data_IF_331058788171
#
_entry.id   IF_331058788171
#
_cell.length_a   1.000
_cell.length_b   1.000
_cell.length_c   1.000
_cell.angle_alpha   90.00
_cell.angle_beta   90.00
_cell.angle_gamma   90.00
#
_symmetry.space_group_name_H-M   'P 1'
#
loop_
_entity.id
_entity.type
_entity.pdbx_description
1 polymer ?
#
# COMPACT_ATOMS: atom_id res chain seq x y z
N UNK A 1 -24.47 -0.30 -31.65
CA UNK A 1 -24.53 -0.02 -30.24
C UNK A 1 -24.56 -1.16 -29.50
N UNK A 2 -24.23 -2.05 -28.54
CA UNK A 2 -24.72 -3.01 -27.45
C UNK A 2 -24.87 -2.27 -26.12
N UNK A 3 -25.70 -1.20 -25.54
CA UNK A 3 -25.29 -0.70 -24.66
C UNK A 3 -26.14 -1.05 -23.55
N UNK A 4 -27.23 -2.40 -23.94
CA UNK A 4 -27.56 -3.36 -23.52
C UNK A 4 -26.99 -4.66 -23.15
N UNK A 5 -25.82 -4.80 -23.66
CA UNK A 5 -24.68 -6.41 -23.33
C UNK A 5 -24.50 -6.34 -21.99
N UNK A 6 -24.80 -7.73 -21.53
CA UNK A 6 -24.81 -7.74 -19.96
C UNK A 6 -23.32 -8.54 -20.00
N UNK A 7 -23.33 -9.27 -21.08
CA UNK A 7 -21.61 -10.36 -21.17
C UNK A 7 -21.14 -10.56 -22.33
N UNK A 8 -19.93 -10.17 -22.31
CA UNK A 8 -19.24 -10.64 -23.85
C UNK A 8 -18.35 -11.62 -23.83
N UNK A 9 -18.61 -12.68 -24.08
CA UNK A 9 -17.22 -13.92 -23.67
C UNK A 9 -16.91 -14.26 -24.89
N UNK A 10 -15.85 -13.90 -25.24
CA UNK A 10 -15.08 -13.76 -26.51
C UNK A 10 -13.88 -14.96 -26.49
N UNK A 11 -13.96 -15.82 -25.19
CA UNK A 11 -12.11 -16.32 -24.71
C UNK A 11 -12.33 -17.53 -25.87
N UNK A 12 -10.92 -18.22 -25.86
CA UNK A 12 -10.30 -19.39 -26.47
C UNK A 12 -10.57 -19.27 -28.41
N UNK A 13 -10.48 -18.20 -28.82
CA UNK A 13 -10.11 -17.63 -30.07
C UNK A 13 -8.57 -17.53 -30.09
N UNK A 14 -8.95 -16.93 -31.70
CA UNK A 14 -7.36 -16.21 -32.51
C UNK A 14 -7.55 -14.79 -32.73
N UNK A 15 -8.30 -14.04 -31.83
CA UNK A 15 -8.71 -12.51 -31.76
C UNK A 15 -7.35 -11.97 -31.36
N UNK A 16 -6.84 -10.85 -32.74
CA UNK A 16 -5.47 -10.08 -32.13
C UNK A 16 -6.01 -8.93 -32.54
N UNK A 17 -4.75 -7.96 -32.06
CA UNK A 17 -4.76 -5.93 -32.27
C UNK A 17 -4.99 -5.99 -30.97
N UNK A 18 -5.54 -4.98 -30.35
CA UNK A 18 -5.83 -4.02 -29.34
C UNK A 18 -7.45 -3.82 -29.15
N UNK A 19 -7.23 -4.07 -27.50
CA UNK A 19 -9.33 -3.66 -27.48
C UNK A 19 -8.88 -2.39 -27.41
N UNK A 20 -10.20 -2.31 -27.92
CA UNK A 20 -10.64 -0.98 -28.73
C UNK A 20 -11.46 0.10 -27.15
N UNK A 21 -10.91 1.48 -27.03
CA UNK A 21 -11.41 2.15 -26.39
C UNK A 21 -12.93 1.83 -26.39
N UNK A 22 -13.65 1.75 -27.02
CA UNK A 22 -15.75 1.84 -27.42
C UNK A 22 -15.89 1.07 -26.75
N UNK A 23 -14.68 -0.28 -25.94
CA UNK A 23 -15.21 -1.18 -25.16
C UNK A 23 -16.10 -0.72 -23.76
N UNK A 24 -15.70 0.80 -23.39
CA UNK A 24 -15.70 1.55 -22.00
C UNK A 24 -17.69 1.91 -22.60
N UNK A 25 -18.19 2.05 -23.95
CA UNK A 25 -19.73 2.23 -24.20
C UNK A 25 -20.19 0.99 -23.97
N UNK A 26 -20.37 0.05 -23.44
CA UNK A 26 -21.10 -1.32 -23.08
C UNK A 26 -20.85 -1.01 -21.53
N UNK A 27 -21.82 -0.12 -20.99
CA UNK A 27 -22.00 0.36 -19.61
C UNK A 27 -22.63 -0.87 -18.84
N UNK A 28 -23.26 -1.32 -19.52
CA UNK A 28 -24.58 -2.61 -18.66
C UNK A 28 -23.65 -3.68 -18.62
N UNK A 29 -22.26 -3.86 -18.82
CA UNK A 29 -21.15 -5.23 -19.16
C UNK A 29 -20.89 -5.62 -17.53
N UNK A 30 -21.40 -7.18 -17.19
CA UNK A 30 -20.92 -7.54 -15.91
C UNK A 30 -20.18 -8.71 -16.14
N UNK A 31 -19.92 -9.32 -17.18
CA UNK A 31 -18.70 -10.27 -17.70
C UNK A 31 -18.41 -10.02 -19.34
N UNK A 32 -16.94 -9.80 -18.87
CA UNK A 32 -16.29 -9.56 -19.85
C UNK A 32 -15.00 -10.33 -19.96
N UNK A 33 -14.83 -11.24 -20.89
CA UNK A 33 -13.79 -12.61 -20.86
C UNK A 33 -13.42 -12.76 -22.28
N UNK A 34 -12.16 -12.06 -22.45
CA UNK A 34 -11.03 -12.45 -23.77
C UNK A 34 -10.03 -13.57 -23.67
N UNK A 35 -9.94 -14.13 -22.54
CA UNK A 35 -8.43 -14.77 -22.33
C UNK A 35 -8.79 -16.02 -23.42
N UNK A 36 -7.37 -16.75 -23.43
CA UNK A 36 -6.94 -17.35 -24.77
C UNK A 36 -6.87 -16.66 -25.65
N UNK A 37 -6.66 -15.67 -26.32
CA UNK A 37 -6.78 -15.25 -27.74
C UNK A 37 -5.14 -14.29 -27.81
N UNK A 38 -4.91 -13.57 -28.85
CA UNK A 38 -3.75 -13.15 -29.37
C UNK A 38 -4.08 -11.64 -29.30
N UNK A 39 -4.79 -10.98 -28.10
CA UNK A 39 -5.03 -9.55 -28.17
C UNK A 39 -3.78 -9.49 -27.45
N UNK A 40 -3.31 -7.84 -28.00
CA UNK A 40 -1.85 -7.27 -27.81
C UNK A 40 -2.34 -5.41 -27.43
N UNK A 41 -1.32 -4.62 -26.99
CA UNK A 41 -1.38 -3.36 -26.77
C UNK A 41 -2.09 -3.18 -25.35
N UNK A 42 -2.22 -2.08 -24.92
CA UNK A 42 -2.86 -1.69 -23.58
C UNK A 42 -4.05 -2.18 -23.46
N UNK A 43 -4.36 -2.18 -21.93
CA UNK A 43 -6.01 -2.11 -21.52
C UNK A 43 -6.11 -0.96 -21.48
N UNK A 44 -7.36 -0.52 -22.35
CA UNK A 44 -7.89 1.02 -22.25
C UNK A 44 -8.23 1.40 -21.14
N UNK A 45 -7.73 2.68 -20.69
CA UNK A 45 -8.78 3.20 -19.53
C UNK A 45 -9.85 3.58 -19.04
N UNK A 46 -10.75 3.57 -20.69
CA UNK A 46 -12.17 3.61 -20.94
C UNK A 46 -12.43 1.58 -19.95
N UNK A 47 -11.80 1.04 -19.72
CA UNK A 47 -12.42 -0.18 -19.04
C UNK A 47 -12.89 0.14 -17.73
N UNK A 48 -12.78 1.30 -16.77
CA UNK A 48 -13.45 1.63 -16.11
C UNK A 48 -14.95 2.48 -16.35
N UNK A 49 -15.01 2.95 -17.35
CA UNK A 49 -16.40 3.30 -17.53
C UNK A 49 -17.50 1.93 -17.15
N UNK A 50 -17.07 0.50 -17.07
CA UNK A 50 -18.07 -0.94 -17.31
C UNK A 50 -18.24 -0.92 -15.57
N UNK A 51 -18.74 0.21 -14.80
CA UNK A 51 -19.36 0.20 -13.39
C UNK A 51 -19.68 -1.08 -12.84
N UNK A 52 -20.73 -1.47 -13.74
CA UNK A 52 -21.69 -2.47 -13.20
C UNK A 52 -20.88 -4.24 -13.85
N UNK A 53 -19.22 -4.15 -14.03
CA UNK A 53 -18.49 -5.20 -14.05
C UNK A 53 -18.11 -5.86 -13.25
N UNK A 54 -18.46 -7.33 -12.86
CA UNK A 54 -18.58 -8.21 -11.91
C UNK A 54 -16.97 -9.33 -11.85
N UNK A 55 -17.08 -9.25 -13.53
CA UNK A 55 -15.71 -10.35 -13.89
C UNK A 55 -14.82 -9.69 -15.16
N UNK A 56 -13.99 -9.41 -15.17
CA UNK A 56 -12.72 -9.17 -15.64
C UNK A 56 -11.96 -9.91 -15.98
N UNK A 57 -11.84 -10.92 -17.31
CA UNK A 57 -11.24 -11.79 -17.41
C UNK A 57 -10.00 -11.62 -18.74
N UNK A 58 -8.93 -11.39 -18.59
CA UNK A 58 -7.87 -11.01 -19.90
C UNK A 58 -6.80 -11.49 -20.00
N UNK A 59 -6.94 -12.50 -19.26
CA UNK A 59 -5.53 -13.81 -19.42
C UNK A 59 -5.68 -14.10 -20.57
N UNK A 60 -4.35 -14.89 -20.32
CA UNK A 60 -3.80 -16.00 -21.25
C UNK A 60 -3.78 -14.93 -23.02
N UNK A 61 -3.16 -13.67 -22.95
CA UNK A 61 -3.31 -13.40 -24.62
C UNK A 61 -1.58 -12.18 -24.15
N UNK A 62 -1.08 -11.15 -25.07
CA UNK A 62 -0.14 -10.68 -25.55
C UNK A 62 -0.37 -8.67 -24.69
N UNK A 63 -1.16 -8.84 -24.29
CA UNK A 63 -1.62 -7.37 -23.41
C UNK A 63 -0.21 -6.66 -22.42
N UNK A 64 0.18 -5.61 -22.72
CA UNK A 64 1.47 -4.89 -22.28
C UNK A 64 0.93 -3.51 -21.61
N UNK A 65 2.23 -2.82 -21.50
CA UNK A 65 1.67 -1.63 -20.44
C UNK A 65 1.48 -1.93 -19.23
N UNK A 66 0.75 -0.37 -18.71
CA UNK A 66 0.40 -0.43 -17.26
C UNK A 66 -0.57 -1.16 -17.08
N UNK A 67 -1.31 -1.62 -15.39
CA UNK A 67 -2.75 -1.66 -14.95
C UNK A 67 -3.37 -0.30 -15.37
N UNK A 68 -4.72 0.49 -15.86
CA UNK A 68 -4.68 1.50 -15.48
C UNK A 68 -5.55 1.57 -14.70
N UNK A 69 -5.30 2.90 -13.85
CA UNK A 69 -5.51 3.92 -12.69
C UNK A 69 -7.19 3.52 -12.74
N UNK A 70 -7.70 3.36 -13.84
CA UNK A 70 -9.31 3.32 -13.74
C UNK A 70 -9.88 2.66 -13.67
N UNK A 71 -9.15 1.19 -13.01
CA UNK A 71 -9.57 -0.02 -13.04
C UNK A 71 -10.33 -0.21 -11.62
N UNK A 72 -9.73 0.76 -11.05
CA UNK A 72 -9.90 1.31 -9.29
C UNK A 72 -11.67 1.72 -9.41
N UNK A 73 -12.20 2.11 -10.41
CA UNK A 73 -13.73 2.44 -10.59
C UNK A 73 -14.50 1.01 -10.52
N UNK A 74 -13.87 0.10 -11.06
CA UNK A 74 -14.66 -1.30 -11.01
C UNK A 74 -15.26 -1.43 -9.75
N UNK A 75 -16.36 -1.13 -8.99
CA UNK A 75 -16.46 -1.47 -6.99
C UNK A 75 -17.16 -2.43 -7.13
N UNK A 76 -17.78 -3.08 -8.52
CA UNK A 76 -18.52 -4.45 -8.28
C UNK A 76 -17.84 -5.07 -8.69
N UNK A 77 -16.43 -5.40 -9.11
CA UNK A 77 -15.46 -6.50 -9.56
C UNK A 77 -15.29 -7.50 -8.28
N UNK A 78 -15.81 -8.76 -8.60
CA UNK A 78 -15.43 -9.82 -7.94
C UNK A 78 -14.17 -10.95 -8.20
N UNK A 79 -13.72 -10.76 -9.73
CA UNK A 79 -12.87 -11.12 -10.47
C UNK A 79 -11.95 -10.59 -11.07
N UNK A 80 -10.81 -10.52 -10.63
CA UNK A 80 -10.02 -9.86 -11.75
C UNK A 80 -8.36 -10.20 -12.56
N UNK A 81 -8.82 -11.13 -13.20
CA UNK A 81 -7.61 -12.18 -14.27
C UNK A 81 -6.96 -11.45 -15.35
N UNK A 82 -5.69 -11.55 -14.86
CA UNK A 82 -4.79 -10.48 -15.72
C UNK A 82 -3.49 -11.38 -16.14
N UNK A 83 -3.97 -12.30 -15.72
CA UNK A 83 -2.21 -13.31 -15.69
C UNK A 83 -1.73 -13.69 -16.98
N UNK A 84 -0.76 -14.16 -17.09
CA UNK A 84 -0.44 -14.53 -18.25
C UNK A 84 -0.47 -13.31 -19.58
N UNK A 85 0.19 -12.66 -19.23
CA UNK A 85 0.40 -11.41 -19.97
C UNK A 85 1.83 -10.96 -20.13
N UNK A 86 1.86 -9.34 -20.68
CA UNK A 86 3.15 -8.82 -20.44
C UNK A 86 3.14 -7.63 -20.12
N UNK A 87 2.29 -7.37 -19.03
CA UNK A 87 1.65 -6.31 -18.53
C UNK A 87 3.14 -5.92 -17.29
N UNK A 88 3.70 -4.60 -17.39
CA UNK A 88 4.41 -3.63 -16.89
C UNK A 88 4.15 -2.82 -15.67
N UNK A 89 4.86 -2.23 -15.36
CA UNK A 89 4.88 -1.16 -14.17
C UNK A 89 4.07 -1.55 -12.92
N UNK A 90 3.84 -0.96 -11.84
CA UNK A 90 3.14 -0.93 -10.64
C UNK A 90 1.81 -1.46 -10.74
N UNK A 91 1.41 -2.04 -9.62
CA UNK A 91 -0.20 -2.27 -9.65
C UNK A 91 -0.60 -0.93 -8.91
N UNK A 92 -1.47 -0.23 -9.21
CA UNK A 92 -2.15 1.51 -9.05
C UNK A 92 -2.92 0.92 -7.57
N UNK A 93 -2.27 2.05 -6.54
CA UNK A 93 -2.83 2.35 -5.67
C UNK A 93 -4.82 1.98 -5.58
N UNK A 94 -5.56 2.41 -6.58
CA UNK A 94 -6.86 2.68 -6.76
C UNK A 94 -7.48 0.80 -6.68
N UNK A 95 -6.41 0.51 -6.86
CA UNK A 95 -6.91 -1.54 -6.64
C UNK A 95 -7.82 -1.84 -5.54
N UNK A 96 -7.39 -1.20 -4.09
CA UNK A 96 -7.38 -0.98 -3.35
C UNK A 96 -9.48 -0.67 -2.83
N UNK A 97 -9.93 0.34 -4.24
CA UNK A 97 -10.86 0.35 -3.96
C UNK A 97 -11.97 -0.79 -4.43
N UNK A 98 -11.45 -2.01 -4.70
CA UNK A 98 -12.39 -3.35 -5.26
C UNK A 98 -12.46 -4.27 -4.32
N UNK A 99 -13.62 -3.58 -2.95
CA UNK A 99 -13.51 -4.18 -1.68
C UNK A 99 -14.43 -5.63 -2.02
N UNK A 100 -15.02 -5.72 -2.80
CA UNK A 100 -16.00 -6.91 -3.66
C UNK A 100 -15.09 -8.06 -4.40
N UNK A 101 -13.59 -7.52 -3.97
CA UNK A 101 -12.68 -8.72 -5.12
C UNK A 101 -12.43 -9.56 -4.51
N UNK A 102 -12.80 -11.18 -4.96
CA UNK A 102 -12.76 -12.12 -4.27
C UNK A 102 -11.24 -12.68 -5.10
N UNK A 103 -10.98 -12.49 -6.29
CA UNK A 103 -10.05 -13.57 -6.68
C UNK A 103 -9.10 -12.56 -7.91
N UNK A 104 -7.90 -12.07 -7.17
CA UNK A 104 -6.89 -11.41 -8.15
C UNK A 104 -5.89 -12.16 -8.55
N UNK A 105 -5.49 -12.38 -9.74
CA UNK A 105 -4.33 -13.02 -10.51
C UNK A 105 -3.89 -12.18 -11.78
N UNK A 106 -2.42 -11.78 -11.26
CA UNK A 106 -1.62 -10.84 -11.64
C UNK A 106 -0.23 -11.93 -12.05
N UNK A 107 -0.51 -13.18 -11.78
CA UNK A 107 0.99 -14.12 -12.09
C UNK A 107 1.29 -14.13 -13.57
N UNK A 108 2.63 -14.14 -13.72
CA UNK A 108 3.19 -14.35 -15.09
C UNK A 108 2.80 -13.45 -15.84
N UNK A 109 3.52 -12.05 -15.19
CA UNK A 109 4.11 -10.76 -16.24
C UNK A 109 5.07 -10.04 -15.83
N UNK A 110 5.20 -8.95 -16.19
CA UNK A 110 6.21 -8.22 -15.96
C UNK A 110 5.99 -7.08 -15.24
N UNK A 111 5.31 -6.88 -14.02
CA UNK A 111 4.86 -6.26 -13.16
C UNK A 111 5.93 -5.38 -12.13
N UNK A 112 6.37 -4.85 -11.55
CA UNK A 112 7.01 -3.88 -11.04
C UNK A 112 6.94 -3.05 -9.44
N UNK A 113 7.39 -2.48 -9.26
CA UNK A 113 7.38 -1.67 -8.20
C UNK A 113 6.74 -2.45 -6.33
N UNK A 114 6.22 -1.80 -5.56
CA UNK A 114 6.01 -2.28 -4.69
C UNK A 114 4.67 -2.85 -4.48
N UNK A 115 4.04 -3.72 -3.47
CA UNK A 115 2.74 -3.93 -3.40
C UNK A 115 2.14 -2.54 -2.64
N UNK A 116 0.87 -2.02 -3.08
CA UNK A 116 0.38 -1.05 -2.67
C UNK A 116 -0.56 -1.13 -1.13
N UNK A 117 -0.20 -0.14 -0.26
CA UNK A 117 -0.83 -0.61 1.31
C UNK A 117 -1.93 -0.79 1.20
N UNK A 118 -2.54 -0.52 0.14
CA UNK A 118 -4.29 -0.44 -0.32
C UNK A 118 -4.57 -1.57 -0.58
N UNK A 119 -4.02 -2.60 -0.71
CA UNK A 119 -4.36 -3.76 -1.08
C UNK A 119 -4.84 -4.45 0.55
N UNK A 120 -4.23 -4.32 1.35
CA UNK A 120 -5.39 -4.07 2.55
C UNK A 120 -7.14 -4.05 2.55
N UNK A 121 -7.46 -3.14 1.78
CA UNK A 121 -8.61 -2.69 1.41
C UNK A 121 -9.72 -3.71 1.47
N UNK A 122 -8.94 -4.66 0.79
CA UNK A 122 -9.64 -5.44 -0.04
C UNK A 122 -10.24 -6.89 0.98
N UNK A 123 -11.18 -6.28 1.27
CA UNK A 123 -11.90 -7.05 2.68
C UNK A 123 -12.33 -8.51 2.22
N UNK A 124 -12.47 -8.72 0.88
CA UNK A 124 -13.59 -10.14 0.32
C UNK A 124 -12.59 -11.02 -0.02
N UNK A 125 -11.08 -10.40 -0.20
CA UNK A 125 -10.28 -11.15 -1.30
C UNK A 125 -10.01 -12.58 -0.84
N UNK A 126 -10.43 -13.68 -1.46
CA UNK A 126 -9.74 -15.14 -1.10
C UNK A 126 -8.53 -15.66 -2.06
N UNK A 127 -8.67 -15.19 -3.22
CA UNK A 127 -7.64 -15.61 -3.89
C UNK A 127 -6.62 -14.53 -4.39
N UNK A 128 -5.04 -14.88 -3.98
CA UNK A 128 -4.06 -14.06 -3.75
C UNK A 128 -2.79 -14.30 -5.10
N UNK A 129 -2.66 -13.95 -5.73
CA UNK A 129 -1.63 -14.67 -7.13
C UNK A 129 -1.22 -13.88 -7.42
N UNK A 130 0.35 -13.48 -7.46
CA UNK A 130 0.86 -12.34 -8.02
C UNK A 130 2.60 -13.07 -8.23
N UNK A 131 2.83 -14.07 -8.23
CA UNK A 131 3.87 -14.85 -8.49
C UNK A 131 4.48 -14.54 -9.68
N UNK A 132 5.88 -14.90 -9.95
CA UNK A 132 6.52 -14.68 -11.02
C UNK A 132 5.89 -13.55 -11.92
N UNK A 133 6.49 -12.27 -11.19
CA UNK A 133 6.71 -11.15 -11.37
C UNK A 133 8.16 -10.21 -11.15
N UNK A 134 8.11 -8.90 -10.87
CA UNK A 134 9.16 -8.50 -10.75
C UNK A 134 9.46 -7.19 -9.47
N UNK A 135 8.06 -7.87 -8.58
CA UNK A 135 7.72 -6.89 -7.59
C UNK A 135 8.86 -6.28 -6.45
N UNK A 136 8.91 -5.63 -5.99
CA UNK A 136 10.03 -5.67 -5.32
C UNK A 136 9.56 -4.98 -3.61
N UNK A 137 11.00 -5.04 -2.66
CA UNK A 137 10.73 -3.90 -1.34
C UNK A 137 10.40 -5.30 -0.40
N UNK A 138 9.91 -4.43 0.85
CA UNK A 138 9.04 -5.48 2.12
C UNK A 138 7.56 -5.35 1.44
N UNK A 139 6.72 -6.31 1.82
CA UNK A 139 5.66 -6.31 2.03
C UNK A 139 4.90 -5.55 3.12
N UNK A 140 3.52 -5.06 2.84
CA UNK A 140 3.14 -3.85 3.67
C UNK A 140 3.18 -4.93 5.32
N UNK A 141 3.48 -4.23 6.17
CA UNK A 141 3.41 -5.22 7.41
C UNK A 141 2.04 -5.35 8.27
N UNK A 142 1.11 -3.88 7.93
CA UNK A 142 -0.29 -4.61 7.91
C UNK A 142 -0.83 -5.83 7.14
N UNK A 143 -0.34 -6.34 6.15
CA UNK A 143 -0.92 -7.73 5.24
C UNK A 143 -1.53 -8.34 5.85
N UNK A 144 -1.15 -9.04 7.14
CA UNK A 144 -1.83 -9.94 7.88
C UNK A 144 -3.13 -9.96 8.38
N UNK A 145 -3.39 -8.66 8.25
CA UNK A 145 -4.73 -8.39 8.82
C UNK A 145 -5.85 -8.37 7.69
N UNK A 146 -5.24 -8.69 6.62
CA UNK A 146 -6.75 -9.15 5.26
C UNK A 146 -7.25 -10.42 6.15
N UNK A 147 -8.28 -11.06 5.85
CA UNK A 147 -9.05 -12.05 6.49
C UNK A 147 -8.79 -13.51 5.15
N UNK A 148 -6.98 -13.68 4.74
CA UNK A 148 -6.52 -14.47 3.47
C UNK A 148 -5.54 -15.72 4.86
N UNK A 149 -6.21 -16.77 3.69
CA UNK A 149 -5.28 -17.86 4.48
C UNK A 149 -4.07 -17.58 3.67
N UNK A 150 -3.06 -17.33 4.51
CA UNK A 150 -1.82 -16.80 4.19
C UNK A 150 -0.78 -17.89 3.36
N UNK A 151 -1.08 -19.23 4.59
CA UNK A 151 0.04 -19.87 4.51
C UNK A 151 -0.67 -21.00 3.38
N UNK A 152 -1.99 -20.91 2.86
CA UNK A 152 -2.28 -21.89 1.71
C UNK A 152 -2.01 -21.93 0.53
N UNK A 153 -0.68 -22.53 -0.16
CA UNK A 153 -0.50 -22.24 -1.43
C UNK A 153 -1.66 -22.36 -2.01
N UNK A 154 -2.82 -22.41 -2.41
CA UNK A 154 -3.60 -22.60 -3.30
C UNK A 154 -4.17 -21.47 -2.98
N UNK A 155 -4.54 -20.97 -2.29
CA UNK A 155 -5.30 -19.61 -2.09
C UNK A 155 -4.39 -18.04 -2.36
N UNK A 156 -2.75 -18.39 -1.97
CA UNK A 156 -2.09 -17.02 -1.86
C UNK A 156 -0.63 -17.76 -2.46
N UNK A 157 -0.15 -17.17 -3.87
CA UNK A 157 1.09 -17.47 -4.35
C UNK A 157 2.07 -15.63 -4.56
N UNK A 158 2.90 -16.18 -4.30
CA UNK A 158 3.96 -14.74 -4.22
C UNK A 158 5.13 -15.02 -4.51
N UNK A 159 5.32 -16.42 -4.78
CA UNK A 159 7.08 -16.46 -5.30
C UNK A 159 7.54 -16.09 -6.51
N UNK A 160 8.93 -16.02 -6.95
CA UNK A 160 9.44 -15.41 -8.39
C UNK A 160 9.05 -14.25 -8.28
N UNK A 161 9.91 -13.67 -7.01
CA UNK A 161 9.48 -11.78 -7.29
C UNK A 161 10.76 -11.30 -6.45
N UNK A 162 10.69 -10.13 -6.28
CA UNK A 162 12.10 -9.95 -5.36
C UNK A 162 11.41 -9.15 -4.12
N UNK A 163 10.77 -9.75 -3.38
CA UNK A 163 10.22 -9.39 -1.95
C UNK A 163 11.45 -9.26 -0.85
N UNK A 164 11.90 -8.06 -0.59
CA UNK A 164 12.69 -8.24 0.78
C UNK A 164 12.35 -8.60 2.16
N UNK A 165 13.35 -8.90 2.92
CA UNK A 165 12.73 -9.31 4.76
C UNK A 165 13.19 -8.48 5.40
N UNK A 166 12.32 -8.29 6.13
CA UNK A 166 11.50 -9.06 6.83
C UNK A 166 10.35 -9.43 6.25
N UNK A 167 9.62 -10.35 6.19
CA UNK A 167 8.50 -10.85 6.37
C UNK A 167 7.42 -10.84 7.51
N UNK A 168 6.13 -10.70 6.99
CA UNK A 168 5.13 -10.58 7.71
C UNK A 168 4.94 -12.12 8.41
N UNK A 169 4.72 -12.30 9.84
CA UNK A 169 4.32 -13.75 10.15
C UNK A 169 3.73 -14.18 9.48
N UNK A 170 2.86 -13.90 8.81
CA UNK A 170 1.68 -14.72 8.32
C UNK A 170 2.16 -15.38 7.14
N UNK A 171 3.13 -14.42 6.66
CA UNK A 171 3.28 -15.39 5.00
C UNK A 171 4.89 -15.69 5.02
N UNK A 172 5.67 -15.70 6.08
CA UNK A 172 7.17 -15.72 6.18
C UNK A 172 7.18 -17.62 5.79
N UNK A 173 6.43 -18.34 6.66
CA UNK A 173 6.12 -19.85 5.77
C UNK A 173 5.61 -20.12 4.33
N UNK A 174 5.08 -19.17 3.76
CA UNK A 174 4.77 -19.61 2.09
C UNK A 174 5.22 -18.51 1.29
N UNK A 175 6.15 -17.62 1.52
CA UNK A 175 7.11 -16.49 0.77
C UNK A 175 7.51 -17.10 -0.20
N UNK A 176 8.02 -18.29 -0.36
CA UNK A 176 8.77 -19.13 -1.57
C UNK A 176 9.84 -18.24 -1.83
N UNK A 177 10.34 -18.42 -3.09
CA UNK A 177 11.77 -18.06 -3.46
C UNK A 177 11.22 -16.98 -4.32
N UNK A 178 12.41 -15.64 -3.91
CA UNK A 178 13.13 -14.77 -3.93
C UNK A 178 13.80 -13.88 -4.36
N UNK A 179 14.48 -13.45 -4.93
CA UNK A 179 15.51 -12.96 -5.61
C UNK A 179 15.61 -11.34 -4.91
N UNK A 180 16.48 -11.43 -3.60
CA UNK A 180 16.77 -10.76 -2.84
C UNK A 180 17.86 -9.79 -2.98
N UNK A 181 18.62 -9.69 -4.33
CA UNK A 181 19.82 -9.67 -4.59
C UNK A 181 19.59 -7.68 -4.33
N UNK A 182 18.71 -7.53 -4.71
CA UNK A 182 18.73 -5.47 -5.03
C UNK A 182 18.16 -5.11 -3.64
N UNK A 183 17.44 -5.99 -2.13
CA UNK A 183 17.08 -5.51 -0.83
C UNK A 183 17.69 -4.31 -0.44
N UNK A 184 19.08 -3.96 -0.63
CA UNK A 184 20.02 -2.96 0.18
C UNK A 184 19.72 -1.80 -0.55
N UNK A 185 19.29 -1.73 -1.78
CA UNK A 185 18.94 -0.54 -2.77
C UNK A 185 16.77 -0.07 -2.45
N UNK A 186 16.35 -0.64 -1.82
CA UNK A 186 15.14 -0.48 -2.00
C UNK A 186 15.01 0.96 -0.49
N UNK A 187 14.22 1.75 -0.78
CA UNK A 187 14.06 2.61 0.15
C UNK A 187 12.53 1.74 1.17
N UNK A 188 13.36 2.18 2.49
CA UNK A 188 12.05 1.57 3.76
C UNK A 188 10.92 2.26 3.87
N UNK A 189 9.40 1.68 3.98
CA UNK A 189 8.55 2.11 3.82
C UNK A 189 7.71 2.25 5.02
N UNK A 190 8.03 1.43 5.90
CA UNK A 190 7.18 1.31 7.05
C UNK A 190 8.21 1.10 8.50
N UNK A 191 8.10 1.56 9.37
CA UNK A 191 8.90 1.16 10.71
C UNK A 191 7.28 1.00 11.78
N UNK A 192 8.49 -0.12 12.25
CA UNK A 192 7.50 -0.31 13.70
C UNK A 192 8.00 0.37 15.15
N UNK A 193 7.21 0.97 15.60
CA UNK A 193 7.18 1.80 16.67
C UNK A 193 6.17 1.58 17.20
N UNK A 194 6.65 0.87 19.12
CA UNK A 194 6.15 0.71 20.07
C UNK A 194 5.13 -1.32 19.62
N UNK A 195 5.88 -1.68 18.86
CA UNK A 195 5.39 -3.26 18.10
C UNK A 195 4.21 -3.14 17.63
N UNK A 196 4.02 -1.54 16.83
CA UNK A 196 2.82 -1.42 15.56
C UNK A 196 3.69 -1.15 14.58
N UNK A 197 2.99 -1.15 13.41
CA UNK A 197 3.55 -1.16 12.34
C UNK A 197 2.86 0.50 11.70
N UNK A 198 3.70 1.13 11.21
CA UNK A 198 3.51 2.60 10.55
C UNK A 198 4.21 2.40 9.40
N UNK A 199 3.16 3.09 8.17
CA UNK A 199 3.60 2.88 6.96
C UNK A 199 4.09 4.37 6.51
N UNK A 200 4.55 4.92 5.65
CA UNK A 200 4.85 5.86 5.88
C UNK A 200 4.23 7.16 4.78
N UNK A 201 3.58 6.44 3.69
CA UNK A 201 3.08 7.33 2.83
C UNK A 201 1.22 7.44 2.98
N UNK A 202 0.76 6.51 4.40
CA UNK A 202 -0.36 6.14 4.87
C UNK A 202 -0.24 6.91 6.69
N UNK A 203 0.54 7.30 7.06
CA UNK A 203 0.73 8.04 8.57
C UNK A 203 1.28 9.12 8.65
N UNK A 204 -0.70 9.71 8.45
CA UNK A 204 -0.89 11.66 8.45
C UNK A 204 -0.75 12.16 10.04
N UNK A 205 -1.22 10.98 10.51
CA UNK A 205 -1.59 11.33 12.10
C UNK A 205 -1.61 10.10 13.10
N UNK A 206 -0.94 10.45 14.35
CA UNK A 206 -0.53 9.43 14.96
C UNK A 206 -0.91 9.66 16.48
N UNK A 207 -2.08 9.10 16.94
CA UNK A 207 -2.95 9.71 18.02
C UNK A 207 -2.54 8.45 18.83
N UNK A 208 -1.58 8.56 19.89
CA UNK A 208 -1.41 7.15 20.93
C UNK A 208 -1.58 8.02 22.30
N UNK A 209 -2.32 8.98 22.53
CA UNK A 209 -2.45 9.63 23.94
C UNK A 209 -2.88 8.46 24.50
N UNK A 210 -2.74 8.78 25.98
CA UNK A 210 -3.42 7.90 27.06
C UNK A 210 -3.33 6.64 26.92
N UNK A 211 -2.32 5.70 26.14
CA UNK A 211 -2.31 4.36 25.61
C UNK A 211 -1.94 3.22 26.56
N UNK A 212 -0.44 4.10 27.54
CA UNK A 212 0.04 3.36 28.53
C UNK A 212 1.52 3.03 27.86
N UNK A 213 1.69 3.68 27.13
CA UNK A 213 3.11 3.41 26.12
C UNK A 213 3.99 4.17 27.03
N UNK A 214 5.19 3.00 27.44
CA UNK A 214 6.45 2.85 28.21
C UNK A 214 7.60 3.44 27.18
N UNK A 215 8.79 3.41 27.65
CA UNK A 215 9.96 3.13 27.04
C UNK A 215 10.26 4.98 26.08
N UNK A 216 11.51 4.60 25.46
CA UNK A 216 11.25 6.34 24.76
C UNK A 216 10.94 6.38 23.45
N UNK A 217 10.75 7.78 23.05
CA UNK A 217 10.50 7.80 21.93
C UNK A 217 11.34 7.39 20.88
N UNK A 218 10.85 6.21 19.96
CA UNK A 218 11.91 5.80 18.80
C UNK A 218 12.53 7.06 18.37
N UNK A 219 13.93 7.21 18.07
CA UNK A 219 14.19 8.40 16.52
C UNK A 219 13.41 8.00 15.45
N UNK A 220 13.19 6.55 14.82
CA UNK A 220 12.24 6.16 13.17
C UNK A 220 11.08 6.88 13.51
N UNK A 221 10.62 7.45 14.57
CA UNK A 221 9.38 8.79 14.26
C UNK A 221 9.83 9.58 13.23
N UNK A 222 11.27 10.13 13.27
CA UNK A 222 11.23 11.28 12.68
C UNK A 222 11.04 10.68 11.13
N UNK A 223 11.01 9.62 10.73
CA UNK A 223 10.70 8.74 9.04
C UNK A 223 9.27 9.16 8.55
N UNK A 224 8.39 9.70 9.57
CA UNK A 224 6.90 9.40 9.69
C UNK A 224 6.75 11.01 8.81
N UNK A 225 7.97 11.02 7.34
CA UNK A 225 7.29 12.56 6.93
C UNK A 225 6.23 13.25 6.58
N UNK A 226 5.18 12.30 6.82
CA UNK A 226 3.74 13.10 6.08
C UNK A 226 3.28 13.67 7.36
N UNK A 227 3.18 12.90 8.89
CA UNK A 227 2.75 13.33 10.02
C UNK A 227 2.56 14.86 10.00
N UNK A 228 1.29 14.98 10.31
CA UNK A 228 0.48 16.42 10.66
C UNK A 228 0.60 16.36 12.14
N UNK A 229 -0.03 15.56 12.61
CA UNK A 229 -0.82 15.36 14.17
C UNK A 229 0.49 13.96 14.65
N UNK A 230 0.73 14.25 15.98
CA UNK A 230 1.50 13.65 16.59
C UNK A 230 1.39 13.76 18.29
N UNK A 231 0.60 12.76 18.56
CA UNK A 231 -0.43 12.82 20.16
C UNK A 231 -0.29 11.27 20.62
N UNK A 232 1.31 11.92 21.76
CA UNK A 232 1.79 10.49 22.54
C UNK A 232 1.60 10.85 24.13
N UNK A 233 1.04 12.54 24.52
CA UNK A 233 0.31 12.67 25.78
C UNK A 233 -0.20 11.73 26.79
N UNK A 234 0.11 11.81 28.09
CA UNK A 234 -0.58 11.12 29.05
C UNK A 234 0.17 9.65 29.18
N UNK A 235 1.37 9.22 29.25
CA UNK A 235 1.61 8.15 28.79
C UNK A 235 2.69 8.22 30.09
N UNK A 236 3.76 6.84 29.40
CA UNK A 236 4.82 6.51 30.81
C UNK A 236 5.96 6.82 30.03
N UNK A 237 6.39 7.28 28.95
CA UNK A 237 7.19 7.61 27.68
C UNK A 237 8.43 8.37 28.77
N UNK A 238 9.82 7.76 28.54
CA UNK A 238 11.09 8.41 29.45
C UNK A 238 12.47 8.80 28.09
N UNK A 239 12.95 8.86 28.45
CA UNK A 239 14.21 9.46 27.73
C UNK A 239 13.81 11.03 27.49
N UNK A 240 15.26 10.84 26.05
CA UNK A 240 14.91 12.43 25.74
C UNK A 240 13.80 12.04 23.97
N UNK A 241 13.37 13.47 24.17
CA UNK A 241 12.92 13.68 22.70
C UNK A 241 14.27 13.62 21.94
N UNK A 242 13.70 12.65 20.70
CA UNK A 242 14.89 12.72 19.63
C UNK A 242 15.08 13.49 18.81
N UNK A 243 15.93 14.08 18.19
CA UNK A 243 16.40 14.90 17.56
C UNK A 243 15.57 14.94 16.28
N UNK A 244 15.37 13.72 15.33
CA UNK A 244 15.12 13.31 14.10
C UNK A 244 13.38 13.87 14.13
N UNK A 245 12.89 14.11 15.30
CA UNK A 245 11.61 14.69 15.15
C UNK A 245 11.45 16.10 14.71
N UNK A 246 12.69 16.84 14.40
CA UNK A 246 12.62 17.98 14.01
C UNK A 246 12.56 17.71 12.86
N UNK A 247 12.89 16.63 11.77
CA UNK A 247 12.82 16.37 10.58
C UNK A 247 11.02 16.13 10.36
N UNK A 248 10.13 16.44 10.80
CA UNK A 248 8.30 16.36 10.22
C UNK A 248 8.67 17.48 9.82
N UNK A 249 8.59 17.92 9.00
CA UNK A 249 8.35 19.23 8.51
C UNK A 249 6.87 19.67 8.03
N UNK A 250 5.95 18.80 8.12
CA UNK A 250 4.84 19.03 7.78
C UNK A 250 3.53 18.76 9.20
N UNK A 251 4.42 18.53 10.72
CA UNK A 251 3.54 18.71 11.65
C UNK A 251 3.36 19.94 11.70
N UNK A 252 2.57 19.56 12.69
CA UNK A 252 1.00 21.09 12.99
C UNK A 252 0.94 21.03 14.38
N UNK A 253 0.77 19.88 14.65
CA UNK A 253 0.28 19.58 16.28
C UNK A 253 1.66 18.31 17.39
N UNK A 254 2.22 18.61 17.88
CA UNK A 254 2.99 17.96 18.65
C UNK A 254 2.85 18.17 19.90
N UNK A 255 1.98 16.59 20.97
CA UNK A 255 1.47 16.70 22.20
C UNK A 255 2.22 16.10 22.62
N UNK A 256 3.55 16.20 23.53
CA UNK A 256 3.68 15.50 24.93
C UNK A 256 4.14 15.27 26.40
N UNK A 257 2.95 15.83 26.19
CA UNK A 257 2.62 16.50 27.62
C UNK A 257 2.27 15.31 28.53
N UNK A 258 2.22 15.49 29.77
CA UNK A 258 2.16 14.88 30.94
C UNK A 258 2.72 12.67 30.72
N UNK A 259 4.16 13.39 30.40
CA UNK A 259 4.80 11.75 30.25
C UNK A 259 6.03 12.26 31.48
N UNK A 260 7.02 10.81 31.62
CA UNK A 260 8.53 11.24 32.07
C UNK A 260 9.56 11.87 31.16
N UNK A 261 9.28 12.82 30.04
CA UNK A 261 10.34 13.11 29.16
C UNK A 261 11.44 13.99 30.14
N UNK A 262 12.75 13.93 29.70
CA UNK A 262 14.05 14.21 30.41
C UNK A 262 14.93 14.58 29.60
N UNK A 263 16.21 15.66 29.85
CA UNK A 263 17.04 15.97 28.85
C UNK A 263 16.42 17.13 28.37
N UNK A 264 17.32 17.80 27.36
CA UNK A 264 17.02 19.38 26.88
C UNK A 264 16.03 19.10 25.72
N UNK A 265 15.49 19.69 25.53
CA UNK A 265 14.19 20.38 24.46
C UNK A 265 15.43 20.48 23.26
N UNK A 266 15.22 19.20 22.22
CA UNK A 266 16.43 19.01 20.95
C UNK A 266 16.09 20.53 19.96
N UNK A 267 17.47 20.99 19.80
CA UNK A 267 17.59 22.45 18.59
C UNK A 267 16.77 21.97 17.90
N UNK A 268 16.69 20.93 17.02
CA UNK A 268 16.15 20.43 16.00
C UNK A 268 14.23 20.97 15.82
N UNK A 269 13.48 21.04 16.72
CA UNK A 269 12.58 21.13 16.67
C UNK A 269 12.44 22.43 16.30
N UNK A 270 12.85 23.35 15.87
CA UNK A 270 13.59 24.63 14.96
C UNK A 270 12.99 24.36 13.65
N UNK A 271 13.09 23.31 13.30
CA UNK A 271 13.09 22.66 12.01
C UNK A 271 11.19 22.43 11.84
N UNK A 272 10.66 22.50 12.94
CA UNK A 272 9.54 22.40 12.22
C UNK A 272 8.64 23.33 11.75
N UNK A 273 8.92 23.62 10.77
CA UNK A 273 8.24 25.10 9.91
C UNK A 273 6.62 25.02 10.16
N UNK A 274 5.77 23.87 9.94
CA UNK A 274 4.41 24.00 10.09
C UNK A 274 3.93 23.73 12.04
N UNK A 275 5.02 23.70 12.25
CA UNK A 275 4.42 23.45 13.65
C UNK A 275 3.50 24.89 14.33
N UNK A 276 2.02 24.55 14.79
CA UNK A 276 0.80 25.60 15.14
C UNK A 276 1.08 25.12 16.44
N UNK A 277 1.04 23.92 17.05
CA UNK A 277 1.17 23.90 18.84
C UNK A 277 2.12 22.22 18.98
N UNK A 278 2.52 23.14 20.42
CA UNK A 278 3.85 22.32 21.13
C UNK A 278 3.37 22.58 22.23
N UNK A 279 2.90 21.15 22.91
CA UNK A 279 2.64 20.67 24.23
C UNK A 279 3.40 19.82 24.93
N UNK A 280 4.58 20.64 25.92
CA UNK A 280 5.19 19.67 26.77
C UNK A 280 5.22 19.46 28.25
N UNK A 281 4.54 20.15 28.61
CA UNK A 281 4.15 20.42 29.98
C UNK A 281 3.69 18.92 30.83
N UNK A 282 4.38 18.98 31.86
CA UNK A 282 4.11 17.69 33.07
C UNK A 282 5.26 16.83 32.12
N UNK A 283 6.41 16.90 32.40
CA UNK A 283 7.52 16.44 31.68
C UNK A 283 8.84 16.77 33.34
N UNK A 284 10.28 15.98 32.70
CA UNK A 284 11.26 16.46 33.36
C UNK A 284 12.05 16.70 32.49
N UNK A 285 11.69 17.83 31.83
CA UNK A 285 12.73 18.62 30.61
C UNK A 285 13.88 19.19 31.36
N UNK A 286 14.88 19.59 30.73
CA UNK A 286 15.69 20.62 31.99
C UNK A 286 16.65 21.47 30.18
N UNK A 287 17.51 22.26 30.86
CA UNK A 287 18.42 22.89 29.94
C UNK A 287 17.58 24.33 29.01
N UNK A 288 17.97 24.59 28.23
CA UNK A 288 17.90 26.32 27.92
C UNK A 288 16.76 26.11 26.92
N UNK A 289 16.01 26.59 26.65
CA UNK A 289 15.00 27.01 25.30
C UNK A 289 16.14 27.39 24.07
N UNK A 290 15.65 26.11 23.27
CA UNK A 290 16.92 26.18 22.05
C UNK A 290 16.18 27.84 20.99
N UNK A 291 17.63 28.46 20.97
CA UNK A 291 17.56 29.67 20.33
C UNK A 291 16.36 29.80 18.94
N UNK A 292 16.46 28.28 18.09
CA UNK A 292 16.58 27.67 16.93
C UNK A 292 14.62 27.96 17.10
N UNK A 293 14.07 28.35 18.27
CA UNK A 293 12.61 28.45 18.21
C UNK A 293 11.75 29.39 17.60
N UNK A 294 13.06 30.75 17.93
CA UNK A 294 12.41 31.79 17.43
C UNK A 294 13.29 32.36 15.95
N UNK A 295 13.90 31.32 15.51
CA UNK A 295 14.81 31.48 14.62
C UNK A 295 14.14 31.61 13.76
#
# INVERSE_FOLDING_TARGET
NLSNLIGLKLYGNQLSGSIPSEIGNLESLAYLSFFLNDLNGQIPPEIGNLTDLEHLHLHDNDLSGSIPVEIGELTNLSQLYLNQNQLTGPVPSEIGNLTNLTHLYLYDNQLTGLIPSEINNLSSLNYFWINDNQFIGELPCNICEMDLEWDDPELVKMSENQFCPPYPDCIASNIDIQDTSNCNSVPQRQFDLWGECYMIENTDSLNLGNTGLTGTIPPEIGNLINLEYLFLYGNELTGEIPEEIGGLTNLKHLYLYDNGLTGQLPSSIGGLSSLTHLFLYGNALSGSIPAELGX
#
